data_IF_006773364690
#
_entry.id   IF_006773364690
#
_cell.length_a   1.000
_cell.length_b   1.000
_cell.length_c   1.000
_cell.angle_alpha   90.00
_cell.angle_beta   90.00
_cell.angle_gamma   90.00
#
_symmetry.space_group_name_H-M   'P 1'
#
loop_
_entity.id
_entity.type
_entity.pdbx_description
1 polymer ?
#
# COMPACT_ATOMS: atom_id res chain seq x y z
N UNK A 1 30.32 -14.69 17.18
CA UNK A 1 29.97 -12.77 17.15
C UNK A 1 28.77 -12.39 17.46
N UNK A 2 28.79 -11.55 18.27
CA UNK A 2 27.60 -10.64 19.23
C UNK A 2 27.47 -9.07 18.25
N UNK A 3 27.01 -9.62 17.79
CA UNK A 3 25.75 -8.06 17.17
C UNK A 3 25.25 -7.33 18.20
N UNK A 4 26.06 -5.90 18.17
CA UNK A 4 25.75 -5.41 19.00
C UNK A 4 24.70 -4.37 18.53
N UNK A 5 23.27 -5.12 19.05
CA UNK A 5 22.20 -4.05 18.58
C UNK A 5 22.21 -2.35 18.71
N UNK A 6 23.35 -1.92 18.57
CA UNK A 6 23.42 -0.32 19.24
C UNK A 6 23.35 0.22 18.19
N UNK A 7 22.50 0.48 17.46
CA UNK A 7 22.08 1.55 16.46
C UNK A 7 20.75 1.23 15.64
N UNK A 8 19.69 0.66 16.76
CA UNK A 8 18.31 0.72 16.13
C UNK A 8 17.67 1.80 16.36
N UNK A 9 17.44 2.95 15.60
CA UNK A 9 16.62 4.01 15.76
C UNK A 9 15.30 4.37 15.53
N UNK A 10 14.18 4.38 16.62
CA UNK A 10 12.77 4.43 16.43
C UNK A 10 12.39 5.14 15.99
N UNK A 11 11.65 4.87 14.82
CA UNK A 11 10.93 5.87 14.22
C UNK A 11 9.91 6.31 14.70
N UNK A 12 8.96 6.21 15.69
CA UNK A 12 8.27 7.28 16.37
C UNK A 12 9.05 8.10 17.87
N UNK A 13 10.01 7.97 18.34
CA UNK A 13 10.38 8.55 19.21
C UNK A 13 12.00 9.04 19.32
N UNK A 14 12.90 8.25 18.02
CA UNK A 14 13.92 8.60 18.17
C UNK A 14 15.21 8.25 18.80
N UNK A 15 14.88 7.73 20.21
CA UNK A 15 15.79 6.59 20.34
C UNK A 15 16.61 5.17 19.98
N UNK A 16 17.27 5.03 21.02
CA UNK A 16 18.11 3.82 20.16
C UNK A 16 17.77 2.81 21.28
N UNK A 17 18.09 1.42 20.25
CA UNK A 17 17.73 0.51 21.10
C UNK A 17 16.63 -0.48 20.82
N UNK A 18 15.82 0.15 20.34
CA UNK A 18 14.66 -0.57 20.20
C UNK A 18 14.08 -0.31 18.33
N UNK A 19 14.14 -1.36 17.38
CA UNK A 19 13.90 -1.31 16.31
C UNK A 19 12.25 -1.01 15.31
N UNK A 20 11.47 -1.50 16.09
CA UNK A 20 9.99 -1.61 15.98
C UNK A 20 8.91 -1.13 16.80
N UNK A 21 8.50 -0.27 16.50
CA UNK A 21 7.22 0.76 17.42
C UNK A 21 6.26 -0.02 18.08
N UNK A 22 6.13 -1.24 18.70
CA UNK A 22 5.67 -1.77 18.78
C UNK A 22 5.55 -2.59 20.33
N UNK A 23 7.13 -2.47 21.20
CA UNK A 23 7.19 -3.37 22.01
C UNK A 23 9.00 -2.61 22.26
N UNK A 24 8.29 -1.53 23.34
CA UNK A 24 9.32 -0.69 24.60
C UNK A 24 9.31 0.57 24.04
N UNK A 25 8.64 1.56 23.05
CA UNK A 25 8.68 2.95 22.72
C UNK A 25 7.88 3.52 23.96
N UNK A 26 8.38 4.58 24.34
CA UNK A 26 7.61 5.30 25.44
C UNK A 26 6.24 6.46 24.70
N UNK A 27 6.61 6.80 23.63
CA UNK A 27 5.77 7.36 22.37
C UNK A 27 4.21 6.14 22.41
N UNK A 28 4.28 5.20 22.94
CA UNK A 28 3.20 4.63 22.56
C UNK A 28 2.42 4.17 24.03
N UNK A 29 1.05 4.36 23.98
CA UNK A 29 0.34 3.63 25.10
C UNK A 29 0.86 2.23 25.21
N UNK A 30 1.43 1.86 26.61
CA UNK A 30 1.32 0.55 27.51
C UNK A 30 0.41 -0.44 27.43
N UNK A 31 -0.20 -0.96 26.29
CA UNK A 31 -1.35 -1.70 26.84
C UNK A 31 -1.33 -2.81 28.20
N UNK A 32 -1.78 -2.50 29.36
CA UNK A 32 -1.68 -3.32 30.85
C UNK A 32 -2.74 -3.97 30.64
N UNK A 33 -2.38 -5.28 30.41
CA UNK A 33 -3.72 -6.37 30.47
C UNK A 33 -3.99 -6.60 31.69
N UNK A 34 -5.43 -6.56 32.03
CA UNK A 34 -5.33 -6.57 33.32
C UNK A 34 -5.42 -7.34 34.35
N UNK A 35 -4.27 -7.49 35.23
CA UNK A 35 -3.64 -9.10 36.35
C UNK A 35 -5.27 -10.25 36.44
N UNK A 36 -6.21 -9.72 36.20
CA UNK A 36 -7.68 -10.81 36.66
C UNK A 36 -7.49 -11.39 34.78
N UNK A 37 -7.71 -12.51 34.58
CA UNK A 37 -7.18 -13.00 33.59
C UNK A 37 -9.06 -13.01 33.64
N UNK A 38 -10.06 -12.58 32.93
CA UNK A 38 -11.72 -12.93 32.69
C UNK A 38 -11.11 -14.39 32.12
N UNK A 39 -11.65 -15.58 33.00
CA UNK A 39 -12.20 -16.53 32.26
C UNK A 39 -13.32 -16.57 31.27
N UNK A 40 -12.82 -16.42 30.17
CA UNK A 40 -13.46 -16.28 28.84
C UNK A 40 -13.46 -17.99 28.11
N UNK A 41 -14.69 -18.82 28.49
CA UNK A 41 -14.46 -19.83 27.52
C UNK A 41 -13.86 -19.88 26.20
N UNK A 42 -12.98 -20.92 25.91
CA UNK A 42 -12.48 -21.32 24.82
C UNK A 42 -13.19 -21.32 23.73
N UNK A 43 -13.21 -20.87 22.49
CA UNK A 43 -13.95 -21.33 21.29
C UNK A 43 -14.48 -22.78 20.91
N UNK A 44 -13.56 -23.55 22.13
CA UNK A 44 -13.97 -25.27 21.78
C UNK A 44 -15.14 -25.10 22.48
N UNK A 45 -14.53 -24.55 23.61
CA UNK A 45 -15.70 -25.09 25.14
C UNK A 45 -16.84 -24.12 24.94
N UNK A 46 -17.50 -23.04 24.00
CA UNK A 46 -18.44 -22.64 23.19
C UNK A 46 -18.98 -23.66 22.75
N UNK A 47 -18.56 -24.09 21.74
CA UNK A 47 -19.30 -25.62 20.66
C UNK A 47 -19.59 -26.43 21.24
N UNK A 48 -19.50 -26.74 22.95
CA UNK A 48 -20.10 -28.64 23.28
C UNK A 48 -20.82 -27.67 24.02
N UNK A 49 -21.54 -26.56 23.80
CA UNK A 49 -22.44 -26.35 24.89
C UNK A 49 -24.16 -26.33 24.01
N UNK A 50 -23.80 -26.01 22.87
CA UNK A 50 -24.81 -25.65 21.61
C UNK A 50 -25.60 -26.49 21.18
N UNK A 51 -25.19 -27.85 21.87
CA UNK A 51 -25.56 -29.23 20.79
C UNK A 51 -26.94 -29.96 21.33
N UNK A 52 -27.31 -28.85 22.09
CA UNK A 52 -28.87 -29.88 22.55
C UNK A 52 -30.01 -27.82 22.11
N UNK A 53 -30.60 -28.74 21.14
CA UNK A 53 -31.58 -27.73 20.36
C UNK A 53 -31.59 -26.78 19.45
N UNK A 54 -32.33 -27.87 18.17
CA UNK A 54 -32.59 -27.25 16.67
C UNK A 54 -34.22 -27.42 16.81
N UNK A 55 -35.13 -26.49 16.18
CA UNK A 55 -35.77 -26.88 15.16
C UNK A 55 -35.38 -25.67 13.97
N UNK A 56 -35.05 -25.70 13.39
CA UNK A 56 -35.47 -24.99 11.93
C UNK A 56 -36.77 -24.43 11.87
N UNK A 57 -36.51 -22.91 11.45
CA UNK A 57 -36.74 -22.84 9.79
C UNK A 57 -35.77 -22.06 8.90
N UNK A 58 -35.41 -22.22 7.77
CA UNK A 58 -35.63 -21.26 6.50
C UNK A 58 -35.02 -19.76 6.79
N UNK A 59 -33.75 -18.87 6.56
CA UNK A 59 -33.42 -19.22 4.77
C UNK A 59 -33.14 -17.67 4.67
N UNK A 60 -32.34 -17.02 4.66
CA UNK A 60 -31.28 -15.92 3.79
C UNK A 60 -30.11 -15.72 4.48
N UNK A 61 -28.77 -16.00 4.04
CA UNK A 61 -27.25 -15.19 4.68
C UNK A 61 -27.10 -14.70 3.40
N UNK A 62 -27.37 -13.64 3.44
CA UNK A 62 -26.90 -12.97 2.03
C UNK A 62 -25.87 -12.58 2.18
N UNK A 63 -25.01 -13.10 1.59
CA UNK A 63 -23.36 -13.39 1.17
C UNK A 63 -23.15 -11.78 0.62
N UNK A 64 -22.39 -11.36 1.69
CA UNK A 64 -21.81 -9.88 1.80
C UNK A 64 -20.23 -10.46 1.43
N UNK A 65 -19.62 -10.55 0.24
CA UNK A 65 -18.59 -11.11 -0.45
C UNK A 65 -18.02 -10.65 -1.64
N UNK A 66 -19.40 -9.86 -2.72
CA UNK A 66 -19.11 -9.60 -3.93
C UNK A 66 -18.23 -7.92 -4.10
N UNK A 67 -18.34 -7.01 -2.47
CA UNK A 67 -17.56 -6.13 -3.21
C UNK A 67 -15.78 -6.04 -3.30
N UNK A 68 -15.31 -6.96 -2.74
CA UNK A 68 -13.95 -7.02 -2.79
C UNK A 68 -12.95 -7.48 -3.72
N UNK A 69 -13.94 -8.28 -4.31
CA UNK A 69 -13.45 -8.71 -5.82
C UNK A 69 -13.80 -7.98 -7.06
N UNK A 70 -14.38 -7.24 -7.11
CA UNK A 70 -14.54 -5.94 -7.88
C UNK A 70 -13.18 -4.90 -7.87
N UNK A 71 -12.98 -4.82 -6.67
CA UNK A 71 -11.97 -3.36 -6.35
C UNK A 71 -10.45 -4.41 -6.82
N UNK A 72 -10.20 -5.35 -6.72
CA UNK A 72 -8.84 -5.66 -7.50
C UNK A 72 -9.18 -5.42 -9.30
N UNK A 73 -10.21 -6.07 -9.48
CA UNK A 73 -10.29 -5.79 -11.18
C UNK A 73 -10.40 -4.17 -11.61
N UNK A 74 -11.01 -3.94 -10.86
CA UNK A 74 -10.54 -2.16 -11.36
C UNK A 74 -9.33 -1.84 -11.44
N UNK A 75 -8.47 -1.97 -9.70
CA UNK A 75 -7.14 -1.82 -9.84
C UNK A 75 -6.56 -2.63 -10.88
N UNK A 76 -6.28 -3.94 -11.79
CA UNK A 76 -5.89 -4.21 -12.61
C UNK A 76 -5.59 -3.52 -14.14
N UNK A 77 -7.09 -3.65 -14.18
CA UNK A 77 -7.55 -2.63 -15.33
C UNK A 77 -6.45 -1.15 -15.60
N UNK A 78 -6.91 -0.55 -14.19
CA UNK A 78 -6.10 0.87 -14.16
C UNK A 78 -4.91 0.40 -14.53
N UNK A 79 -3.93 -0.48 -14.07
CA UNK A 79 -2.79 -0.84 -14.17
C UNK A 79 -2.08 -0.99 -15.66
N UNK A 80 -3.14 -1.68 -16.15
CA UNK A 80 -3.09 -2.08 -17.55
C UNK A 80 -3.19 -0.64 -18.35
N UNK A 81 -4.01 -0.01 -18.27
CA UNK A 81 -3.97 1.05 -19.12
C UNK A 81 -2.75 2.17 -18.53
N UNK A 82 -1.91 2.31 -17.58
CA UNK A 82 -0.78 2.59 -17.35
C UNK A 82 0.23 2.05 -17.62
N UNK A 83 0.09 0.54 -18.36
CA UNK A 83 1.69 0.24 -19.19
C UNK A 83 1.27 0.34 -20.45
N UNK A 84 0.16 0.72 -21.12
CA UNK A 84 -0.36 1.11 -22.62
C UNK A 84 0.00 2.50 -23.27
N UNK A 85 -0.63 2.93 -21.93
CA UNK A 85 0.36 4.32 -21.60
C UNK A 85 1.54 4.91 -21.81
N UNK A 86 2.35 3.67 -21.06
CA UNK A 86 4.02 3.44 -21.11
C UNK A 86 4.01 3.63 -22.08
N UNK A 87 3.76 2.92 -23.23
CA UNK A 87 4.51 2.17 -24.71
C UNK A 87 3.77 3.46 -25.59
N UNK A 88 2.89 4.32 -25.32
CA UNK A 88 2.18 5.37 -26.35
C UNK A 88 3.56 6.42 -25.92
N UNK A 89 3.58 7.09 -25.02
CA UNK A 89 4.78 7.84 -24.62
C UNK A 89 6.68 7.23 -25.07
N UNK A 90 6.40 5.82 -24.98
CA UNK A 90 8.31 5.71 -25.46
C UNK A 90 8.02 5.04 -26.97
N UNK A 91 6.53 5.58 -27.55
CA UNK A 91 7.01 5.68 -29.04
C UNK A 91 7.84 6.93 -29.77
N UNK A 92 7.88 7.80 -28.46
CA UNK A 92 7.97 9.57 -28.98
C UNK A 92 9.31 10.20 -28.17
N UNK A 93 10.47 8.93 -28.51
CA UNK A 93 11.68 9.52 -27.59
C UNK A 93 12.20 10.77 -27.42
N UNK A 94 12.33 11.14 -29.36
CA UNK A 94 12.47 12.26 -29.60
C UNK A 94 11.83 13.78 -29.44
N UNK A 95 10.44 13.42 -28.85
CA UNK A 95 9.74 14.85 -28.49
C UNK A 95 9.72 14.80 -27.00
N UNK A 96 10.34 13.68 -26.07
CA UNK A 96 10.84 13.65 -24.63
C UNK A 96 11.58 14.66 -25.24
N UNK A 97 12.40 14.57 -25.33
CA UNK A 97 13.95 15.02 -24.94
C UNK A 97 14.02 16.49 -25.32
N UNK A 98 13.24 16.73 -26.50
CA UNK A 98 12.92 17.91 -27.32
C UNK A 98 12.42 18.90 -25.86
N UNK A 99 11.36 18.02 -25.17
CA UNK A 99 10.20 19.03 -23.97
C UNK A 99 11.49 18.95 -22.88
N UNK A 100 12.79 18.45 -22.75
CA UNK A 100 13.51 18.31 -21.68
C UNK A 100 14.19 19.34 -21.87
N UNK A 101 14.72 19.82 -23.43
CA UNK A 101 15.54 20.65 -24.14
C UNK A 101 14.97 21.98 -23.82
N UNK A 102 13.61 22.00 -24.01
CA UNK A 102 12.54 23.33 -23.94
C UNK A 102 12.74 24.04 -22.32
N UNK A 103 12.64 23.03 -21.65
CA UNK A 103 12.63 23.42 -20.09
C UNK A 103 14.14 24.19 -19.28
N UNK A 104 14.95 23.52 -19.87
CA UNK A 104 16.42 24.20 -20.15
C UNK A 104 17.02 25.56 -20.56
N UNK A 105 16.52 25.87 -21.60
CA UNK A 105 16.36 27.19 -22.54
C UNK A 105 15.54 27.83 -22.47
N UNK A 106 15.51 29.18 -22.13
CA UNK A 106 15.23 30.59 -21.62
C UNK A 106 14.92 31.10 -23.00
N UNK A 107 15.40 31.05 -24.10
CA UNK A 107 14.80 32.06 -24.94
C UNK A 107 14.30 31.08 -26.13
N UNK A 108 12.83 31.81 -25.77
CA UNK A 108 11.76 31.86 -27.41
C UNK A 108 12.39 30.70 -28.57
N UNK A 109 13.62 31.42 -28.88
CA UNK A 109 14.05 31.01 -30.34
C UNK A 109 14.40 29.83 -30.37
N UNK A 110 15.36 29.58 -28.96
CA UNK A 110 16.05 28.47 -28.58
C UNK A 110 14.91 26.88 -28.76
N UNK A 111 14.01 27.52 -28.02
CA UNK A 111 12.76 26.25 -27.64
C UNK A 111 12.23 26.21 -29.02
N UNK A 112 12.12 27.11 -30.09
CA UNK A 112 11.76 27.02 -31.57
C UNK A 112 12.56 26.33 -32.31
N UNK A 113 13.44 26.15 -32.14
CA UNK A 113 15.04 25.27 -33.03
C UNK A 113 14.57 23.88 -32.49
N UNK A 114 14.46 23.96 -31.29
CA UNK A 114 14.51 22.89 -30.37
C UNK A 114 13.51 21.52 -31.04
N UNK A 115 11.99 22.45 -31.04
CA UNK A 115 10.52 21.51 -31.26
C UNK A 115 10.91 21.74 -32.59
N UNK A 116 11.45 22.48 -33.71
CA UNK A 116 11.72 22.28 -34.95
C UNK A 116 12.63 20.65 -35.86
N UNK A 117 13.64 20.75 -34.96
CA UNK A 117 14.40 19.88 -34.70
C UNK A 117 13.95 18.55 -34.71
N UNK A 118 13.26 18.10 -33.39
CA UNK A 118 12.24 16.91 -33.13
C UNK A 118 11.22 16.44 -33.79
N UNK A 119 10.31 17.49 -34.66
CA UNK A 119 9.85 17.14 -35.26
C UNK A 119 10.13 16.93 -37.07
N UNK A 120 11.18 16.83 -37.31
CA UNK A 120 12.15 17.42 -38.61
C UNK A 120 12.78 15.61 -38.58
N UNK A 121 13.07 15.23 -37.31
CA UNK A 121 13.94 14.45 -37.62
C UNK A 121 13.45 12.56 -37.70
N UNK A 122 12.38 12.45 -38.22
CA UNK A 122 12.03 11.57 -38.73
C UNK A 122 13.07 10.60 -39.86
#
# INVERSE_FOLDING_TARGET
MRLSLSLSLCLYCGEKGHLAAWKGCKALPVITKPAVRHNRKSYVQAATVQKKTFPNPEGKIEEVDTEQATDLTDFKESLQALRELKTLIQEFPTLLEAERLCRKTKNKQEKILVVLNALVSD
#
